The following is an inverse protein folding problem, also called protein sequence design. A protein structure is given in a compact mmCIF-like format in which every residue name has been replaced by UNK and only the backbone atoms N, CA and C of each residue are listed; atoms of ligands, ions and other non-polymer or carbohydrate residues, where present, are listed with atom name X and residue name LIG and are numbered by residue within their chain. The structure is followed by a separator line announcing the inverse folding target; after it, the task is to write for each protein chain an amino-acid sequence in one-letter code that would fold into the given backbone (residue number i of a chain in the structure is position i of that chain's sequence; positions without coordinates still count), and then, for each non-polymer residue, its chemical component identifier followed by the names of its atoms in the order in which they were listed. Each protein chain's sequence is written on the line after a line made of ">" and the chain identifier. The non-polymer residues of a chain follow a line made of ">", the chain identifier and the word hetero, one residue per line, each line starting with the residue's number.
data_IF_661310788110
#
_entry.id   IF_661310788110
#
_cell.length_a   1.000
_cell.length_b   1.000
_cell.length_c   1.000
_cell.angle_alpha   90.00
_cell.angle_beta   90.00
_cell.angle_gamma   90.00
#
_symmetry.space_group_name_H-M   'P 1'
#
loop_
_entity.id
_entity.type
_entity.pdbx_description
1 polymer ?
#
# COMPACT_ATOMS: atom_id res chain seq x y z
N UNK A 1 45.83 5.70 -11.09
CA UNK A 1 45.17 4.87 -9.93
C UNK A 1 43.53 5.70 -10.35
N UNK A 2 42.87 4.54 -9.60
CA UNK A 2 41.42 5.66 -9.87
C UNK A 2 41.02 4.90 -8.34
N UNK A 3 40.42 5.88 -7.61
CA UNK A 3 40.08 5.58 -6.00
C UNK A 3 38.73 6.07 -5.54
N UNK A 4 38.54 4.69 -5.98
CA UNK A 4 36.59 4.48 -5.32
C UNK A 4 36.05 5.20 -3.86
N UNK A 5 35.51 5.65 -3.73
CA UNK A 5 34.57 5.99 -2.39
C UNK A 5 33.26 6.36 -2.47
N UNK A 6 32.77 6.24 -1.31
CA UNK A 6 30.88 6.41 -1.21
C UNK A 6 30.56 7.09 -0.20
N UNK A 7 29.75 8.27 -0.52
CA UNK A 7 29.44 9.45 0.79
C UNK A 7 28.02 8.47 1.15
N UNK A 8 28.43 8.57 2.72
CA UNK A 8 26.96 7.85 3.41
C UNK A 8 26.07 9.39 4.10
N UNK A 9 24.97 9.68 3.74
CA UNK A 9 24.35 10.91 4.47
C UNK A 9 23.19 10.37 4.78
N UNK A 10 22.31 11.56 4.89
CA UNK A 10 20.90 11.62 5.33
C UNK A 10 20.40 11.02 3.49
N UNK A 11 19.35 10.00 3.99
CA UNK A 11 18.76 9.36 2.56
C UNK A 11 18.03 10.35 1.98
N UNK A 12 17.53 9.87 0.70
CA UNK A 12 18.23 9.14 -0.22
C UNK A 12 19.92 9.83 -0.49
N UNK A 13 20.66 8.18 -0.60
CA UNK A 13 22.50 8.31 -0.79
C UNK A 13 22.53 7.23 -1.34
N UNK A 14 23.99 7.60 -2.07
CA UNK A 14 24.58 6.33 -2.82
C UNK A 14 24.57 4.93 -1.60
N UNK A 15 25.32 5.18 -0.66
CA UNK A 15 24.94 4.38 0.23
C UNK A 15 23.77 3.62 0.49
N UNK A 16 22.52 4.10 0.55
CA UNK A 16 21.09 3.68 0.67
C UNK A 16 20.86 2.78 -0.11
N UNK A 17 21.02 3.86 -1.75
CA UNK A 17 20.51 2.87 -2.85
C UNK A 17 21.41 1.42 -3.07
N UNK A 18 22.30 1.59 -3.07
CA UNK A 18 23.24 0.06 -2.72
C UNK A 18 22.98 -0.87 -2.13
N UNK A 19 22.25 -0.48 -0.83
CA UNK A 19 21.82 -1.30 -0.04
C UNK A 19 20.14 -1.58 0.20
N UNK A 20 19.20 -0.70 -1.02
CA UNK A 20 17.73 -0.92 -1.44
C UNK A 20 17.87 -2.18 -2.28
N UNK A 21 19.00 -2.32 -3.69
CA UNK A 21 18.95 -2.93 -4.25
C UNK A 21 19.50 -4.11 -3.53
N UNK A 22 20.13 -4.34 -2.74
CA UNK A 22 20.90 -5.54 -1.78
C UNK A 22 19.19 -6.26 -0.92
N UNK A 23 18.83 -5.47 -0.01
CA UNK A 23 18.34 -5.81 1.14
C UNK A 23 16.81 -6.08 0.32
N UNK A 24 16.10 -5.05 -0.42
CA UNK A 24 14.25 -5.61 -0.76
C UNK A 24 14.79 -7.36 -1.55
N UNK A 25 15.42 -7.31 -2.26
CA UNK A 25 15.31 -8.72 -3.20
C UNK A 25 15.58 -9.65 -1.89
N UNK A 26 16.59 -9.60 -0.97
CA UNK A 26 17.28 -9.78 -0.07
C UNK A 26 15.61 -11.23 1.17
N UNK A 27 14.78 -9.74 1.37
CA UNK A 27 13.25 -10.22 1.85
C UNK A 27 12.53 -10.69 1.40
N UNK A 28 12.31 -10.54 -0.18
CA UNK A 28 11.30 -10.84 -0.83
C UNK A 28 11.90 -12.81 -0.82
N UNK A 29 13.34 -12.71 -1.13
CA UNK A 29 13.42 -14.19 -0.96
C UNK A 29 13.50 -14.84 0.02
N UNK A 30 13.71 -14.18 1.34
CA UNK A 30 13.30 -14.83 2.45
C UNK A 30 12.16 -15.41 2.55
N UNK A 31 10.49 -14.46 2.60
CA UNK A 31 9.55 -14.48 2.59
C UNK A 31 8.97 -15.50 1.73
N UNK A 32 9.37 -15.26 0.48
CA UNK A 32 8.59 -16.00 -0.70
C UNK A 32 9.26 -17.54 -0.79
N UNK A 33 10.61 -17.46 -0.83
CA UNK A 33 11.34 -18.93 -1.02
C UNK A 33 11.54 -19.71 0.08
N UNK A 34 12.15 -18.98 1.34
CA UNK A 34 12.69 -19.73 2.82
C UNK A 34 11.44 -20.06 2.99
N UNK A 35 10.09 -19.28 3.76
CA UNK A 35 9.08 -18.97 4.23
C UNK A 35 8.46 -19.99 3.43
N UNK A 36 8.43 -20.05 2.20
CA UNK A 36 7.51 -20.22 1.02
C UNK A 36 5.90 -19.54 1.07
N UNK A 37 5.97 -18.17 1.35
CA UNK A 37 4.74 -17.18 1.46
C UNK A 37 4.60 -16.73 0.03
N UNK A 38 3.79 -17.96 -0.86
CA UNK A 38 4.14 -17.84 -2.17
C UNK A 38 3.06 -15.86 -2.73
N UNK A 39 2.30 -15.65 -1.69
CA UNK A 39 1.32 -14.73 -1.89
C UNK A 39 2.22 -13.02 -1.94
N UNK A 40 3.47 -13.32 -1.35
CA UNK A 40 4.48 -12.11 -1.66
C UNK A 40 4.89 -11.82 -2.57
N UNK A 41 4.69 -10.92 -3.05
CA UNK A 41 5.13 -10.40 -4.80
C UNK A 41 6.04 -9.39 -4.67
N UNK A 42 6.27 -8.15 -3.38
CA UNK A 42 7.20 -7.64 -3.52
C UNK A 42 7.47 -6.79 -2.30
N UNK A 43 9.24 -6.54 -1.89
CA UNK A 43 9.02 -6.25 -0.50
C UNK A 43 9.92 -4.80 -0.68
N UNK A 44 8.92 -3.39 -0.42
CA UNK A 44 9.77 -2.27 -0.22
C UNK A 44 10.64 -1.30 0.92
N UNK A 45 11.56 -0.83 0.84
CA UNK A 45 11.94 -0.65 1.79
C UNK A 45 12.32 1.34 1.67
N UNK A 46 11.12 1.57 2.81
CA UNK A 46 11.27 3.16 2.45
C UNK A 46 12.73 3.97 2.90
N UNK A 47 12.92 4.48 1.47
CA UNK A 47 14.26 5.52 1.95
C UNK A 47 14.42 6.87 2.37
N UNK A 48 13.50 8.08 1.89
CA UNK A 48 13.39 8.89 2.10
C UNK A 48 13.60 9.30 4.06
N UNK A 49 14.67 10.14 4.22
CA UNK A 49 14.74 10.13 5.63
C UNK A 49 14.61 8.93 6.88
N UNK A 50 14.06 7.76 6.81
CA UNK A 50 13.73 6.68 7.68
C UNK A 50 14.64 5.95 7.62
N UNK A 51 15.88 6.22 6.73
CA UNK A 51 16.58 4.54 6.08
C UNK A 51 16.05 3.44 5.95
N UNK A 52 16.28 2.69 4.62
CA UNK A 52 15.51 1.48 4.27
C UNK A 52 15.55 0.78 5.98
N UNK A 53 15.66 0.97 6.90
CA UNK A 53 15.94 -0.79 7.27
C UNK A 53 14.61 -0.46 8.79
N UNK A 54 13.96 1.22 8.68
CA UNK A 54 13.15 1.43 10.09
C UNK A 54 11.41 1.07 9.14
N UNK A 55 11.35 0.98 8.29
CA UNK A 55 9.61 1.17 7.49
C UNK A 55 10.23 0.00 6.02
N UNK A 56 9.29 -1.24 6.62
CA UNK A 56 9.44 -2.05 5.63
C UNK A 56 8.35 -2.35 4.85
N UNK A 57 7.42 -2.38 3.99
CA UNK A 57 6.47 -2.81 2.87
C UNK A 57 6.26 -4.11 2.42
N UNK A 58 5.24 -4.91 2.69
CA UNK A 58 5.14 -6.10 2.06
C UNK A 58 3.93 -6.17 1.69
N UNK A 59 4.16 -6.25 -0.25
CA UNK A 59 3.07 -6.59 -0.99
C UNK A 59 2.86 -7.91 -1.35
N UNK A 60 1.46 -8.12 -1.03
CA UNK A 60 0.93 -9.26 -1.12
C UNK A 60 -0.12 -9.68 -2.16
N UNK A 61 -0.58 -10.68 -2.92
CA UNK A 61 -1.13 -11.09 -3.87
C UNK A 61 -2.49 -12.35 -3.04
N UNK A 62 -3.80 -11.52 -2.93
CA UNK A 62 -4.88 -12.43 -2.75
C UNK A 62 -4.44 -13.06 -1.34
N UNK A 63 -3.64 -12.49 -0.70
CA UNK A 63 -3.37 -13.62 0.31
C UNK A 63 -4.48 -14.04 1.45
N UNK A 64 -4.20 -15.24 2.34
CA UNK A 64 -4.79 -15.69 3.70
C UNK A 64 -4.62 -14.86 4.28
N UNK A 65 -5.46 -14.05 5.41
CA UNK A 65 -5.09 -13.54 6.91
C UNK A 65 -4.27 -14.26 7.50
N UNK A 66 -3.67 -15.62 7.66
CA UNK A 66 -2.53 -16.27 7.99
C UNK A 66 -1.27 -16.10 7.28
N UNK A 67 -1.36 -16.52 6.68
CA UNK A 67 -0.05 -15.57 5.41
C UNK A 67 0.31 -14.36 5.48
N UNK A 68 -0.37 -13.36 5.87
CA UNK A 68 0.26 -11.95 6.32
C UNK A 68 0.41 -12.04 7.37
N UNK A 69 0.09 -12.85 8.29
CA UNK A 69 0.82 -12.41 9.84
C UNK A 69 2.26 -13.20 9.74
N UNK A 70 2.09 -14.74 9.17
CA UNK A 70 3.36 -15.13 8.62
C UNK A 70 4.70 -14.41 8.06
N UNK A 71 3.92 -13.51 7.23
CA UNK A 71 4.88 -12.48 6.11
C UNK A 71 5.58 -11.32 7.03
N UNK A 72 4.14 -11.31 7.86
CA UNK A 72 4.81 -9.85 8.53
C UNK A 72 5.82 -10.14 10.14
N UNK A 73 5.60 -11.40 10.54
CA UNK A 73 6.54 -11.99 11.63
C UNK A 73 7.78 -12.68 10.86
N UNK A 74 7.96 -13.33 9.93
CA UNK A 74 9.00 -13.72 9.04
C UNK A 74 9.63 -12.47 8.59
N UNK A 75 9.11 -11.31 8.17
CA UNK A 75 10.08 -9.69 7.92
C UNK A 75 10.33 -9.42 9.37
N UNK A 76 10.08 -9.42 10.50
CA UNK A 76 10.09 -9.01 11.81
C UNK A 76 11.11 -9.71 12.18
N UNK A 77 11.42 -10.87 12.16
CA UNK A 77 12.46 -12.05 13.18
C UNK A 77 13.94 -12.46 12.10
N UNK A 78 13.59 -11.85 10.41
CA UNK A 78 14.65 -12.55 9.58
C UNK A 78 15.79 -11.63 10.28
N UNK A 79 15.79 -10.22 10.00
CA UNK A 79 16.76 -9.42 10.58
C UNK A 79 16.46 -8.68 11.80
N UNK A 80 17.43 -8.55 13.02
CA UNK A 80 17.26 -8.12 14.20
C UNK A 80 17.15 -6.96 14.32
N UNK A 81 17.79 -5.81 13.47
CA UNK A 81 17.80 -4.52 13.80
C UNK A 81 16.91 -3.93 12.18
N UNK A 82 16.09 -4.64 11.36
CA UNK A 82 15.19 -3.95 10.42
C UNK A 82 13.46 -4.16 10.94
N UNK A 83 12.94 -3.14 10.36
CA UNK A 83 11.44 -3.20 10.64
C UNK A 83 10.60 -3.09 11.84
N UNK A 84 11.39 -2.06 12.45
CA UNK A 84 10.31 -1.06 13.13
C UNK A 84 8.93 -0.77 12.80
N UNK A 85 8.92 -1.13 11.63
CA UNK A 85 7.30 -0.59 10.79
C UNK A 85 7.23 -1.60 10.06
N UNK A 86 6.06 -2.36 10.17
CA UNK A 86 6.53 -3.44 9.19
C UNK A 86 4.29 -3.08 8.63
N UNK A 87 4.28 -3.48 7.56
CA UNK A 87 2.87 -3.20 6.90
C UNK A 87 2.95 -3.92 5.61
N UNK A 88 1.81 -4.84 5.95
CA UNK A 88 1.38 -5.24 4.88
C UNK A 88 0.23 -4.81 3.76
N UNK A 89 0.41 -5.21 2.63
CA UNK A 89 -0.96 -3.90 1.85
C UNK A 89 -0.96 -5.13 0.71
N UNK A 90 -1.91 -5.46 -0.11
CA UNK A 90 -2.54 -6.01 -1.42
C UNK A 90 -1.78 -5.25 -2.49
N UNK A 91 -1.30 -6.11 -3.44
CA UNK A 91 -0.66 -5.59 -4.69
C UNK A 91 -1.03 -4.37 -5.74
N UNK A 92 -2.52 -4.11 -5.53
CA UNK A 92 -2.67 -2.72 -6.42
C UNK A 92 -2.21 -1.39 -5.30
N UNK A 93 -1.40 -1.49 -4.24
CA UNK A 93 -0.75 -0.27 -3.17
C UNK A 93 0.38 -0.98 -4.33
N UNK A 94 0.60 0.86 -4.34
CA UNK A 94 2.22 0.69 -4.78
C UNK A 94 3.04 1.03 -3.55
N UNK A 95 4.05 -0.03 -2.95
CA UNK A 95 4.40 0.29 -2.08
C UNK A 95 5.49 1.34 -1.98
N UNK A 96 6.13 2.33 -2.92
CA UNK A 96 7.01 3.22 -2.94
C UNK A 96 5.90 4.76 -2.94
N UNK A 97 4.74 4.42 -3.10
CA UNK A 97 3.95 5.53 -2.98
C UNK A 97 3.34 5.67 -1.48
N UNK A 98 4.03 6.36 -0.61
CA UNK A 98 4.02 6.43 1.02
C UNK A 98 2.43 6.93 1.34
N UNK A 99 1.91 7.78 0.66
CA UNK A 99 0.02 8.05 0.33
C UNK A 99 -0.25 7.51 0.25
N UNK A 100 -0.61 6.29 -0.65
CA UNK A 100 -1.42 4.69 -0.76
C UNK A 100 -0.99 3.85 0.11
N UNK A 101 0.20 3.62 0.53
CA UNK A 101 0.41 2.73 2.14
C UNK A 101 0.11 3.67 3.02
N UNK A 102 -0.40 4.66 3.15
CA UNK A 102 -1.35 5.55 4.13
C UNK A 102 -2.67 5.46 3.84
N UNK A 103 -3.14 5.91 3.11
CA UNK A 103 -4.55 5.22 2.51
C UNK A 103 -4.76 4.04 2.50
N UNK A 104 -4.05 2.56 2.61
CA UNK A 104 -4.74 1.74 2.60
C UNK A 104 -4.70 1.10 4.27
N UNK A 105 -3.64 1.80 5.44
CA UNK A 105 -3.74 1.62 6.29
C UNK A 105 -4.86 2.79 7.26
N UNK A 106 -5.11 3.41 6.22
CA UNK A 106 -6.24 4.33 6.84
C UNK A 106 -7.46 3.47 6.87
N UNK A 107 -8.21 2.96 6.11
CA UNK A 107 -9.41 2.43 5.25
C UNK A 107 -9.11 0.96 5.27
N UNK A 108 -7.92 -0.09 5.51
CA UNK A 108 -7.98 -1.39 5.28
C UNK A 108 -7.87 -2.03 6.60
N UNK A 109 -7.30 -1.30 7.83
CA UNK A 109 -7.30 -2.14 9.13
C UNK A 109 -7.98 -1.41 10.04
N UNK A 110 -8.45 -2.03 11.23
CA UNK A 110 -8.54 -1.70 12.50
C UNK A 110 -8.11 -1.97 13.33
N UNK A 111 -6.73 -0.93 14.22
CA UNK A 111 -6.21 -0.86 15.14
C UNK A 111 -6.12 -2.05 16.31
N UNK A 112 -6.95 -2.27 16.78
CA UNK A 112 -7.66 -3.40 17.92
C UNK A 112 -7.08 -4.93 17.25
N UNK A 113 -7.34 -5.08 15.56
CA UNK A 113 -7.51 -6.63 14.79
C UNK A 113 -6.44 -6.28 14.34
N UNK A 114 -5.81 -5.50 13.75
CA UNK A 114 -5.12 -5.74 12.59
C UNK A 114 -3.32 -5.26 12.82
N UNK A 115 -3.18 -5.07 14.01
CA UNK A 115 -1.80 -4.54 14.64
C UNK A 115 -1.43 -5.48 15.39
N UNK A 116 -0.13 -5.67 15.71
CA UNK A 116 0.61 -6.32 16.69
C UNK A 116 2.06 -5.75 17.21
N UNK A 117 2.54 -5.74 18.08
CA UNK A 117 3.54 -5.07 18.39
C UNK A 117 4.35 -6.04 19.57
N UNK A 118 5.71 -6.08 18.36
CA UNK A 118 6.80 -7.33 18.86
C UNK A 118 7.86 -6.11 19.70
N UNK A 119 8.09 -6.50 21.12
CA UNK A 119 9.29 -6.35 22.04
C UNK A 119 10.56 -6.99 21.94
N UNK A 120 11.47 -5.60 22.52
CA UNK A 120 12.94 -7.16 22.62
C UNK A 120 13.47 -6.74 21.41
N UNK A 121 13.30 -6.17 20.37
CA UNK A 121 14.07 -5.75 18.94
C UNK A 121 15.27 -5.31 19.49
N UNK A 122 16.23 -5.48 18.31
CA UNK A 122 17.47 -4.06 18.47
C UNK A 122 17.45 -3.09 17.99
N UNK A 123 17.94 -2.22 18.43
CA UNK A 123 17.76 -0.82 18.33
C UNK A 123 18.67 -0.65 17.25
N UNK A 124 19.32 -1.10 16.62
CA UNK A 124 20.16 -1.19 15.57
C UNK A 124 20.94 0.29 15.81
N UNK A 125 20.89 1.35 14.56
CA UNK A 125 21.66 2.47 14.53
C UNK A 125 20.76 3.67 14.90
N UNK A 126 20.15 3.52 15.15
CA UNK A 126 19.39 4.43 16.23
C UNK A 126 19.78 5.46 17.14
N UNK A 127 19.76 6.67 17.27
CA UNK A 127 20.33 7.78 18.23
C UNK A 127 19.95 7.09 19.56
N UNK A 128 20.81 6.71 20.49
CA UNK A 128 20.65 6.34 21.88
C UNK A 128 20.60 7.28 22.90
N UNK A 129 19.76 7.57 23.35
CA UNK A 129 19.00 8.94 24.35
C UNK A 129 18.88 8.21 25.88
N UNK A 130 19.44 9.06 26.66
CA UNK A 130 19.48 8.79 28.21
C UNK A 130 19.80 7.29 28.18
N UNK A 131 18.89 6.55 29.49
CA UNK A 131 19.20 5.12 30.21
C UNK A 131 19.48 4.47 28.76
N UNK A 132 19.33 4.29 27.74
CA UNK A 132 19.81 3.34 26.54
C UNK A 132 21.31 3.59 26.69
N UNK A 133 21.80 4.36 26.87
CA UNK A 133 23.53 4.14 27.25
C UNK A 133 23.97 3.93 28.14
N UNK A 134 22.82 3.77 29.48
CA UNK A 134 23.54 3.04 30.74
C UNK A 134 22.98 1.62 30.65
N UNK A 135 22.38 0.90 29.85
CA UNK A 135 22.46 -0.50 29.98
C UNK A 135 21.90 -1.35 28.63
N UNK A 136 22.41 -2.54 28.42
CA UNK A 136 22.14 -3.45 27.08
C UNK A 136 20.53 -3.69 26.98
N UNK A 137 20.17 -3.74 28.07
CA UNK A 137 18.96 -4.30 28.41
C UNK A 137 17.57 -3.16 28.30
N UNK A 138 17.99 -1.88 28.90
CA UNK A 138 17.67 -0.54 28.66
C UNK A 138 17.33 -0.14 27.41
N UNK A 139 17.97 -0.41 26.49
CA UNK A 139 18.63 -0.07 25.12
C UNK A 139 17.20 -1.29 24.02
N UNK A 140 16.43 -1.82 24.48
CA UNK A 140 15.54 -2.56 23.71
C UNK A 140 14.41 -1.74 22.59
N UNK A 141 14.34 -1.94 21.65
CA UNK A 141 13.21 -1.36 20.72
C UNK A 141 12.03 -2.43 20.56
N UNK A 142 11.23 -1.79 19.88
CA UNK A 142 9.99 -2.62 19.09
C UNK A 142 9.78 -2.28 17.75
N UNK A 143 8.87 -3.33 17.13
CA UNK A 143 8.64 -3.54 15.95
C UNK A 143 7.10 -3.62 16.00
N UNK A 144 6.68 -2.85 14.83
CA UNK A 144 4.72 -2.97 14.73
C UNK A 144 4.70 -2.95 13.59
N UNK A 145 3.79 -4.06 13.76
CA UNK A 145 3.18 -5.01 12.53
C UNK A 145 1.73 -4.84 12.24
N UNK A 146 1.38 -4.33 10.99
CA UNK A 146 0.30 -3.79 10.73
C UNK A 146 -0.27 -4.57 9.33
N UNK A 147 -1.47 -5.01 9.51
CA UNK A 147 -1.99 -5.23 8.14
C UNK A 147 -2.92 -4.91 7.84
N UNK A 148 -2.87 -4.05 6.70
CA UNK A 148 -3.80 -2.73 5.61
C UNK A 148 -3.89 -4.06 4.62
N UNK A 149 -3.88 -5.05 4.60
CA UNK A 149 -4.57 -5.67 3.52
C UNK A 149 -6.12 -5.90 3.77
N UNK A 150 -6.90 -5.96 2.38
CA UNK A 150 -8.57 -5.78 2.05
C UNK A 150 -8.94 -6.55 2.42
N UNK A 151 -9.75 -6.88 3.45
CA UNK A 151 -10.73 -7.64 4.20
C UNK A 151 -11.97 -8.09 3.45
N UNK A 152 -12.50 -7.18 3.00
CA UNK A 152 -13.68 -6.94 2.31
C UNK A 152 -13.98 -5.87 0.98
N UNK A 153 -14.52 -6.53 -0.09
CA UNK A 153 -14.87 -5.61 -1.49
C UNK A 153 -14.96 -4.40 -0.99
N UNK A 154 -14.41 -3.42 -1.98
CA UNK A 154 -14.67 -1.88 -1.52
C UNK A 154 -15.04 -1.12 -2.89
N UNK A 155 -15.88 -0.21 -2.73
CA UNK A 155 -16.59 0.80 -3.89
C UNK A 155 -14.98 0.71 -4.64
N UNK A 156 -14.88 0.58 -6.34
CA UNK A 156 -13.62 1.24 -6.73
C UNK A 156 -13.15 2.69 -6.32
N UNK A 157 -11.51 2.82 -6.76
CA UNK A 157 -10.84 4.18 -6.42
C UNK A 157 -11.90 5.23 -7.32
N UNK A 158 -11.71 6.45 -6.73
CA UNK A 158 -12.83 7.16 -7.07
C UNK A 158 -11.84 7.95 -8.41
N UNK A 159 -11.57 7.46 -9.01
CA UNK A 159 -10.60 8.49 -10.14
C UNK A 159 -11.08 7.92 -11.32
N UNK A 160 -10.76 8.61 -12.51
CA UNK A 160 -11.30 8.36 -13.91
C UNK A 160 -10.66 6.85 -14.60
N UNK A 161 -11.63 6.43 -15.38
CA UNK A 161 -10.80 5.08 -15.89
C UNK A 161 -9.46 5.25 -16.64
N UNK A 162 -8.73 4.41 -16.67
CA UNK A 162 -7.50 4.42 -18.02
C UNK A 162 -7.57 4.95 -19.09
N UNK A 163 -8.70 4.77 -19.81
CA UNK A 163 -9.28 5.20 -21.67
C UNK A 163 -9.22 6.59 -21.08
N UNK A 164 -9.98 7.38 -20.03
CA UNK A 164 -9.85 8.82 -20.34
C UNK A 164 -8.57 9.47 -19.81
N UNK A 165 -8.16 9.39 -18.85
CA UNK A 165 -6.36 9.85 -17.97
C UNK A 165 -5.68 9.16 -19.11
N UNK A 166 -5.61 8.19 -19.96
CA UNK A 166 -4.63 8.10 -20.88
C UNK A 166 -5.20 9.02 -22.34
N UNK A 167 -6.26 9.06 -22.59
CA UNK A 167 -6.85 10.24 -23.64
C UNK A 167 -6.35 11.47 -23.17
N UNK A 168 -6.69 12.02 -21.99
CA UNK A 168 -6.25 13.16 -21.13
C UNK A 168 -4.77 13.44 -21.76
N UNK A 169 -4.17 12.36 -21.14
CA UNK A 169 -2.15 12.30 -21.71
C UNK A 169 -2.23 13.02 -23.36
N UNK A 170 -2.65 12.25 -23.91
CA UNK A 170 -2.53 12.36 -25.63
C UNK A 170 -2.71 14.06 -25.77
N UNK A 171 -3.78 14.58 -25.19
CA UNK A 171 -4.11 15.93 -25.74
C UNK A 171 -3.04 16.93 -24.58
N UNK A 172 -2.64 16.37 -23.74
CA UNK A 172 -2.01 17.13 -23.13
C UNK A 172 -0.44 17.18 -23.84
N UNK A 173 -0.12 16.54 -24.23
CA UNK A 173 1.19 16.14 -25.08
C UNK A 173 1.01 17.18 -26.21
N UNK A 174 -0.14 16.75 -27.03
CA UNK A 174 -0.36 17.42 -28.23
C UNK A 174 -0.39 18.91 -27.99
N UNK A 175 -0.97 19.79 -27.05
CA UNK A 175 -0.80 20.57 -26.55
C UNK A 175 0.31 21.72 -26.16
N UNK A 176 1.53 20.77 -26.05
CA UNK A 176 2.84 20.73 -25.99
C UNK A 176 3.23 21.52 -24.28
N UNK A 177 2.50 21.06 -23.28
CA UNK A 177 2.20 21.18 -22.20
C UNK A 177 3.90 20.40 -21.60
N UNK A 178 3.88 20.82 -20.13
CA UNK A 178 5.44 20.13 -19.32
C UNK A 178 5.06 18.56 -19.17
N UNK A 179 6.59 18.13 -19.21
CA UNK A 179 5.82 16.77 -19.15
C UNK A 179 5.33 16.62 -17.56
N UNK A 180 4.63 15.68 -18.32
CA UNK A 180 3.55 14.44 -17.23
C UNK A 180 4.81 13.98 -15.70
N UNK A 181 4.23 14.02 -14.58
CA UNK A 181 5.07 13.17 -13.62
C UNK A 181 3.75 12.18 -13.29
N UNK A 182 3.25 11.39 -13.64
CA UNK A 182 2.20 10.55 -13.24
C UNK A 182 2.17 10.15 -12.07
N UNK A 183 1.78 10.13 -10.73
CA UNK A 183 1.45 9.33 -9.66
C UNK A 183 1.00 8.57 -9.43
N UNK A 184 1.20 6.77 -8.80
CA UNK A 184 0.50 5.74 -8.38
C UNK A 184 -0.33 5.60 -7.52
N UNK A 185 -1.92 5.41 -7.41
CA UNK A 185 -2.22 5.12 -8.75
C UNK A 185 -2.46 5.86 -9.85
N UNK A 186 -2.57 5.75 -11.13
CA UNK A 186 -2.94 6.95 -12.37
C UNK A 186 -4.33 6.76 -12.88
N UNK A 187 -5.32 5.48 -12.38
CA UNK A 187 -6.49 5.95 -13.00
C UNK A 187 -7.15 4.90 -11.87
N UNK A 188 -8.52 5.03 -11.88
CA UNK A 188 -9.75 4.07 -10.88
C UNK A 188 -9.69 2.70 -11.66
N UNK A 189 -9.80 2.13 -10.41
CA UNK A 189 -9.65 0.32 -10.44
C UNK A 189 -10.43 -0.35 -9.54
N UNK A 190 -11.00 -1.54 -9.94
CA UNK A 190 -12.36 -1.93 -9.14
C UNK A 190 -11.83 -2.95 -8.16
N UNK A 191 -12.19 -2.80 -7.00
CA UNK A 191 -11.87 -3.65 -5.60
C UNK A 191 -12.70 -4.41 -5.04
N UNK A 192 -13.81 -4.89 -6.30
CA UNK A 192 -14.46 -5.68 -6.00
C UNK A 192 -16.34 -5.28 -5.91
N UNK A 193 -16.39 -4.14 -5.01
CA UNK A 193 -17.47 -3.73 -5.01
C UNK A 193 -18.01 -2.56 -6.16
N UNK A 194 -18.23 -3.55 -7.15
CA UNK A 194 -19.11 -3.15 -8.34
C UNK A 194 -19.61 -3.44 -9.53
N UNK A 195 -21.04 -3.24 -9.48
CA UNK A 195 -21.42 -4.05 -9.90
C UNK A 195 -21.81 -4.32 -11.28
N UNK A 196 -22.19 -5.12 -12.54
CA UNK A 196 -22.42 -4.86 -14.09
C UNK A 196 -23.14 -3.93 -13.86
N UNK A 197 -24.38 -3.61 -12.87
CA UNK A 197 -25.82 -2.88 -13.24
C UNK A 197 -24.96 -1.37 -12.93
N UNK A 198 -23.74 -0.80 -11.91
CA UNK A 198 -23.31 0.36 -12.15
C UNK A 198 -22.49 0.45 -13.01
N UNK A 199 -21.76 -0.49 -13.82
CA UNK A 199 -20.79 -0.69 -14.73
C UNK A 199 -21.53 0.23 -15.95
N UNK A 200 -23.05 -0.49 -16.34
CA UNK A 200 -23.58 -0.48 -17.56
C UNK A 200 -24.63 1.38 -17.47
N UNK A 201 -24.55 1.71 -15.47
CA UNK A 201 -24.82 3.08 -15.39
C UNK A 201 -23.70 4.29 -15.94
N UNK A 202 -22.73 3.75 -15.43
CA UNK A 202 -21.95 4.52 -16.00
C UNK A 202 -21.02 4.89 -17.07
N UNK A 203 -21.63 3.53 -17.55
CA UNK A 203 -20.93 3.87 -19.72
C UNK A 203 -22.34 4.68 -19.97
N UNK A 204 -23.80 4.58 -19.73
CA UNK A 204 -25.19 5.79 -19.91
C UNK A 204 -24.34 7.29 -20.05
N UNK A 205 -23.88 7.23 -18.22
CA UNK A 205 -23.51 8.42 -18.33
C UNK A 205 -22.18 8.88 -19.39
N UNK A 206 -21.33 8.39 -19.50
CA UNK A 206 -20.34 8.62 -20.13
C UNK A 206 -20.60 9.06 -21.33
N UNK A 207 -22.26 8.18 -21.73
CA UNK A 207 -22.94 8.62 -23.47
C UNK A 207 -23.13 9.83 -23.59
N UNK A 208 -23.74 10.45 -22.59
CA UNK A 208 -24.64 11.44 -22.25
C UNK A 208 -26.30 10.64 -21.94
N UNK A 209 -26.32 9.77 -21.81
CA UNK A 209 -27.67 8.62 -21.86
C UNK A 209 -27.89 8.74 -20.19
N UNK A 210 -27.43 9.58 -19.03
CA UNK A 210 -27.53 9.28 -17.90
C UNK A 210 -29.15 9.08 -17.38
N UNK A 211 -30.28 9.74 -17.66
CA UNK A 211 -31.53 9.95 -17.97
C UNK A 211 -32.41 8.97 -18.05
N UNK A 212 -31.20 7.68 -18.34
CA UNK A 212 -32.58 6.33 -19.17
C UNK A 212 -32.11 5.83 -17.61
N UNK A 213 -31.07 5.53 -16.59
CA UNK A 213 -30.52 5.28 -15.36
C UNK A 213 -31.32 5.90 -14.29
N UNK A 214 -32.03 7.10 -14.56
CA UNK A 214 -33.14 7.99 -13.97
C UNK A 214 -34.62 7.60 -13.69
N UNK A 215 -34.54 7.18 -15.14
CA UNK A 215 -36.00 6.05 -15.25
C UNK A 215 -36.47 4.59 -15.12
N UNK A 216 -35.11 4.34 -15.26
CA UNK A 216 -35.15 2.81 -13.98
C UNK A 216 -35.26 3.18 -12.78
N UNK A 217 -34.49 3.78 -12.39
CA UNK A 217 -34.36 4.07 -10.44
C UNK A 217 -36.12 4.87 -10.54
N UNK A 218 -36.68 5.87 -11.37
CA UNK A 218 -37.82 6.11 -10.88
C UNK A 218 -39.35 5.36 -10.90
N UNK A 219 -38.93 3.99 -11.83
CA UNK A 219 -39.57 2.97 -11.99
C UNK A 219 -39.67 1.90 -10.63
N UNK A 220 -38.63 1.73 -9.88
CA UNK A 220 -38.37 1.33 -8.70
C UNK A 220 -38.79 1.73 -7.26
N UNK A 221 -39.85 3.28 -7.49
CA UNK A 221 -39.76 3.99 -6.34
C UNK A 221 -41.78 3.09 -5.99
N UNK A 222 -41.48 3.05 -4.24
CA UNK A 222 -42.56 2.41 -3.82
C UNK A 222 -43.45 3.44 -2.77
N UNK A 223 -44.34 3.66 -3.14
CA UNK A 223 -45.41 4.60 -2.15
C UNK A 223 -45.13 4.06 -0.75
N UNK A 224 -44.70 5.12 0.20
CA UNK A 224 -44.96 5.16 1.29
C UNK A 224 -43.49 4.58 2.34
N UNK A 225 -42.64 4.09 1.22
CA UNK A 225 -41.40 3.69 1.63
C UNK A 225 -40.43 4.40 1.61
N UNK A 226 -39.42 4.80 2.68
CA UNK A 226 -38.16 5.46 2.33
C UNK A 226 -37.18 5.34 1.48
N UNK A 227 -36.95 6.17 0.67
CA UNK A 227 -35.58 5.69 -0.28
C UNK A 227 -34.88 5.09 0.08
N UNK A 228 -34.21 4.24 -0.56
CA UNK A 228 -32.60 3.24 -0.23
C UNK A 228 -32.20 3.91 0.34
N UNK A 229 -31.34 3.59 1.97
CA UNK A 229 -30.31 4.45 2.40
C UNK A 229 -29.04 4.02 1.79
N UNK A 230 -29.10 2.87 1.14
CA UNK A 230 -27.88 2.12 0.57
C UNK A 230 -27.75 1.76 -0.66
N UNK A 231 -26.94 2.63 -2.04
CA UNK A 231 -27.00 2.44 -3.47
C UNK A 231 -26.57 1.04 -3.27
N UNK A 232 -25.79 -0.13 -1.86
CA UNK A 232 -25.50 -1.33 -2.55
C UNK A 232 -26.72 -2.48 -2.18
N UNK A 233 -26.24 -3.30 -2.75
CA UNK A 233 -27.39 -4.26 -2.62
C UNK A 233 -27.42 -4.69 -0.92
N UNK A 234 -28.10 -4.91 -0.34
CA UNK A 234 -28.58 -6.22 0.97
C UNK A 234 -27.63 -7.28 0.33
N UNK A 235 -27.07 -8.08 1.67
CA UNK A 235 -26.65 -9.07 1.36
C UNK A 235 -27.87 -10.75 1.31
#
# INVERSE_FOLDING_TARGET
>A
AVFISIISQVTPSESSLIKKVAYEPLFLHHLRNNLGIKSVVRVAMHEPLTNLRKLVVVQMRSPAEKEVWQALFGAASFQAAIGKLIVAVDEDIDPENTDAVFWAMSYRMSPHRDVQIIRGKDPGHSPRVGKAEESREAATDSALLVNAVLKEPFPPVSLPRQEFMERAREIWEELGLPALKPESPWYGYSLGQWSDEFEEEARLAVQGDCFVTGERIAARRVKGKEPNKSAWPEE
#
